data_IF_625010404563
#
_entry.id   IF_625010404563
#
_cell.length_a   1.000
_cell.length_b   1.000
_cell.length_c   1.000
_cell.angle_alpha   90.00
_cell.angle_beta   90.00
_cell.angle_gamma   90.00
#
_symmetry.space_group_name_H-M   'P 1'
#
loop_
_entity.id
_entity.type
_entity.pdbx_description
1 polymer ?
#
# COMPACT_ATOMS: atom_id res chain seq x y z
N UNK A 1 10.58 -31.10 43.64
CA UNK A 1 10.44 -31.17 42.26
C UNK A 1 9.45 -29.81 41.87
N UNK A 2 9.57 -28.41 41.78
CA UNK A 2 8.58 -27.37 42.17
C UNK A 2 8.09 -27.30 40.91
N UNK A 3 6.46 -27.33 41.11
CA UNK A 3 5.65 -27.36 39.95
C UNK A 3 5.75 -25.40 39.45
N UNK A 4 6.57 -26.09 38.18
CA UNK A 4 5.73 -24.04 37.27
C UNK A 4 4.73 -24.26 36.71
N UNK A 5 3.98 -23.37 37.49
CA UNK A 5 2.37 -22.97 37.21
C UNK A 5 2.37 -21.97 35.94
N UNK A 6 1.63 -22.05 34.66
CA UNK A 6 1.70 -21.57 33.88
C UNK A 6 0.93 -20.32 34.05
N UNK A 7 1.83 -19.25 33.34
CA UNK A 7 0.93 -18.22 33.52
C UNK A 7 -0.41 -17.92 32.99
N UNK A 8 -1.22 -17.51 33.26
CA UNK A 8 -2.61 -17.23 32.42
C UNK A 8 -2.63 -15.74 32.36
N UNK A 9 -2.59 -15.55 30.86
CA UNK A 9 -2.37 -14.59 30.01
C UNK A 9 -4.25 -13.91 30.09
N UNK A 10 -4.91 -13.18 30.60
CA UNK A 10 -6.00 -12.90 30.17
C UNK A 10 -6.50 -12.64 29.08
N UNK A 11 -7.59 -12.37 28.07
CA UNK A 11 -8.20 -11.89 26.99
C UNK A 11 -7.49 -10.37 26.61
N UNK A 12 -5.95 -10.22 25.49
CA UNK A 12 -5.39 -9.20 25.77
C UNK A 12 -6.74 -8.35 24.78
N UNK A 13 -6.43 -6.85 25.74
CA UNK A 13 -7.44 -5.99 24.75
C UNK A 13 -6.75 -5.46 23.62
N UNK A 14 -7.24 -5.79 22.76
CA UNK A 14 -7.17 -5.88 21.05
C UNK A 14 -7.63 -4.58 20.19
N UNK A 15 -8.29 -3.57 21.18
CA UNK A 15 -9.36 -2.61 20.44
C UNK A 15 -8.31 -1.94 19.52
N UNK A 16 -7.11 -1.26 19.81
CA UNK A 16 -6.35 -0.35 19.23
C UNK A 16 -5.33 -1.43 18.20
N UNK A 17 -5.91 -2.23 17.54
CA UNK A 17 -5.54 -2.91 16.69
C UNK A 17 -6.14 -3.02 15.78
N UNK A 18 -7.75 -3.22 16.08
CA UNK A 18 -9.01 -3.24 15.38
C UNK A 18 -9.32 -1.89 14.42
N UNK A 19 -8.37 -1.08 14.93
CA UNK A 19 -9.13 0.31 14.37
C UNK A 19 -8.39 0.41 12.68
N UNK A 20 -9.15 0.65 11.72
CA UNK A 20 -8.92 0.56 10.32
C UNK A 20 -9.19 2.09 10.04
N UNK A 21 -7.87 3.15 9.53
CA UNK A 21 -7.93 3.95 9.18
C UNK A 21 -8.33 4.13 7.85
N UNK A 22 -9.54 5.30 7.40
CA UNK A 22 -9.95 5.73 6.01
C UNK A 22 -9.01 5.94 5.10
N UNK A 23 -9.19 5.12 4.05
CA UNK A 23 -8.40 5.14 2.63
C UNK A 23 -9.26 5.85 1.68
N UNK A 24 -8.88 6.89 1.48
CA UNK A 24 -8.99 7.39 0.11
C UNK A 24 -7.83 7.50 -1.08
N UNK A 25 -8.03 7.52 -2.34
CA UNK A 25 -6.95 7.98 -3.71
C UNK A 25 -6.92 9.21 -3.96
N UNK A 26 -6.05 9.87 -4.25
CA UNK A 26 -6.01 10.86 -4.24
C UNK A 26 -6.11 10.77 -5.96
N UNK A 27 -6.10 10.47 -6.51
CA UNK A 27 -5.74 9.62 -8.28
C UNK A 27 -5.92 8.56 -8.27
N UNK A 28 -6.79 7.74 -8.93
CA UNK A 28 -6.99 6.44 -9.86
C UNK A 28 -6.85 6.28 -11.24
N UNK A 29 -6.42 5.93 -11.75
CA UNK A 29 -6.31 5.78 -13.30
C UNK A 29 -7.04 4.74 -13.68
N UNK A 30 -7.50 4.08 -14.92
CA UNK A 30 -8.38 3.45 -15.25
C UNK A 30 -7.45 1.94 -15.18
N UNK A 31 -8.27 1.03 -15.61
CA UNK A 31 -7.48 -0.26 -14.96
C UNK A 31 -6.66 -1.22 -16.54
N UNK A 32 -5.54 -1.26 -16.54
CA UNK A 32 -5.36 -1.56 -17.47
C UNK A 32 -3.47 -1.22 -17.44
N UNK A 33 -2.43 -1.38 -18.41
CA UNK A 33 -0.74 -1.17 -18.68
C UNK A 33 -0.59 -0.98 -20.11
N UNK A 34 -1.36 0.64 -20.69
CA UNK A 34 -1.35 0.95 -21.64
C UNK A 34 -0.34 1.99 -22.18
N UNK A 35 -0.19 2.28 -23.16
CA UNK A 35 0.77 3.59 -23.19
C UNK A 35 0.58 5.10 -22.35
N UNK A 36 -1.11 5.28 -23.17
CA UNK A 36 -1.76 6.19 -22.06
C UNK A 36 -1.47 6.54 -21.07
N UNK A 37 -1.99 5.04 -20.24
CA UNK A 37 -2.25 5.02 -18.45
C UNK A 37 -1.12 5.56 -17.99
N UNK A 38 0.28 4.78 -18.68
CA UNK A 38 1.56 5.11 -18.43
C UNK A 38 1.97 6.96 -18.57
N UNK A 39 1.34 7.76 -19.45
CA UNK A 39 1.74 8.95 -19.68
C UNK A 39 0.98 9.81 -18.53
N UNK A 40 -0.52 9.54 -18.49
CA UNK A 40 -1.26 9.87 -17.36
C UNK A 40 -0.93 9.40 -16.65
N UNK A 41 -0.30 8.94 -15.73
CA UNK A 41 0.26 8.74 -14.26
C UNK A 41 1.57 9.10 -14.16
N UNK A 42 2.48 9.35 -15.31
CA UNK A 42 3.46 10.33 -15.40
C UNK A 42 3.59 12.15 -14.92
N UNK A 43 2.38 12.16 -15.73
CA UNK A 43 2.22 13.62 -15.83
C UNK A 43 1.36 13.81 -14.28
N UNK A 44 0.64 13.38 -14.41
CA UNK A 44 -0.52 13.27 -12.44
C UNK A 44 0.64 13.66 -11.48
N UNK A 45 1.39 12.50 -11.58
CA UNK A 45 2.92 12.50 -10.35
C UNK A 45 4.11 13.38 -10.27
N UNK A 46 3.78 14.22 -11.83
CA UNK A 46 5.00 14.80 -12.48
C UNK A 46 6.57 14.44 -12.28
N UNK A 47 6.97 13.65 -12.98
CA UNK A 47 7.72 12.97 -13.25
C UNK A 47 8.83 13.21 -14.25
N UNK A 48 9.99 13.19 -13.84
CA UNK A 48 11.05 13.58 -14.84
C UNK A 48 11.02 12.93 -16.35
N UNK A 49 11.58 13.37 -16.94
CA UNK A 49 11.23 12.89 -18.61
C UNK A 49 11.94 11.38 -18.75
N UNK A 50 13.44 11.35 -18.01
CA UNK A 50 13.95 10.11 -18.36
C UNK A 50 13.29 8.62 -17.24
N UNK A 51 12.23 8.90 -16.54
CA UNK A 51 11.01 7.61 -16.19
C UNK A 51 10.24 7.83 -16.83
N UNK A 52 9.36 8.58 -17.73
CA UNK A 52 8.36 8.04 -18.38
C UNK A 52 9.10 7.65 -19.77
N UNK A 53 10.34 8.09 -20.19
CA UNK A 53 10.87 7.17 -21.19
C UNK A 53 11.42 5.57 -20.42
N UNK A 54 11.91 5.39 -19.44
CA UNK A 54 12.13 4.34 -18.81
C UNK A 54 10.98 3.30 -18.77
N UNK A 55 9.90 3.89 -18.63
CA UNK A 55 8.75 2.82 -18.04
C UNK A 55 7.84 2.62 -19.20
N UNK A 56 8.28 3.43 -20.65
CA UNK A 56 7.35 3.30 -22.04
C UNK A 56 8.53 2.09 -22.40
N UNK A 57 9.59 2.40 -22.21
CA UNK A 57 10.58 1.07 -22.83
C UNK A 57 10.25 -0.53 -22.15
N UNK A 58 9.93 -0.46 -20.87
CA UNK A 58 9.96 -1.43 -20.29
C UNK A 58 7.97 -2.36 -20.61
N UNK A 59 7.25 -1.38 -21.51
CA UNK A 59 6.05 -1.91 -21.96
C UNK A 59 5.95 -2.93 -22.89
#
# INVERSE_FOLDING_TARGET
>A
MEKRNKTYIDDLDRGVYDIKNDFNYDYKSQSGLTEEIVREISEKKNEPEWMLKFRLESL
#
